data_IF_226315386683
#
_entry.id   IF_226315386683
#
_cell.length_a   1.000
_cell.length_b   1.000
_cell.length_c   1.000
_cell.angle_alpha   90.00
_cell.angle_beta   90.00
_cell.angle_gamma   90.00
#
_symmetry.space_group_name_H-M   'P 1'
#
loop_
_entity.id
_entity.type
_entity.pdbx_description
1 polymer ?
#
# COMPACT_ATOMS: atom_id res chain seq x y z
N UNK A 1 -23.12 -12.59 11.41
CA UNK A 1 -23.40 -11.53 11.09
C UNK A 1 -22.66 -11.74 9.81
N UNK A 2 -23.37 -10.68 9.19
CA UNK A 2 -22.89 -10.08 7.80
C UNK A 2 -22.24 -8.75 7.84
N UNK A 3 -20.86 -8.37 7.32
CA UNK A 3 -20.66 -6.82 7.60
C UNK A 3 -20.81 -6.96 5.73
N UNK A 4 -21.34 -5.69 5.25
CA UNK A 4 -20.59 -5.27 3.96
C UNK A 4 -20.53 -3.93 3.92
N UNK A 5 -20.29 -3.75 2.51
CA UNK A 5 -19.70 -2.09 1.80
C UNK A 5 -18.68 -1.65 2.81
N UNK A 6 -17.32 -2.51 3.01
CA UNK A 6 -16.60 -1.80 3.81
C UNK A 6 -15.73 -0.31 2.43
N UNK A 7 -15.25 0.40 3.06
CA UNK A 7 -14.31 1.31 2.36
C UNK A 7 -12.95 1.41 2.64
N UNK A 8 -12.52 0.34 3.86
CA UNK A 8 -11.38 0.63 3.99
C UNK A 8 -10.53 -0.54 4.94
N UNK A 9 -9.48 -0.92 4.30
CA UNK A 9 -8.58 -2.18 5.25
C UNK A 9 -8.76 -2.56 6.25
N UNK A 10 -8.73 -1.20 6.90
CA UNK A 10 -9.34 -1.71 8.44
C UNK A 10 -10.09 -1.79 8.97
N UNK A 11 -11.39 -1.79 8.29
CA UNK A 11 -12.93 -2.62 8.55
C UNK A 11 -12.81 -4.20 8.50
N UNK A 12 -11.40 -4.98 7.76
CA UNK A 12 -11.49 -5.98 7.73
C UNK A 12 -10.99 -5.83 9.21
N UNK A 13 -9.80 -5.82 9.64
CA UNK A 13 -9.14 -6.02 11.18
C UNK A 13 -10.17 -5.65 12.26
N UNK A 14 -11.44 -4.71 11.80
CA UNK A 14 -12.29 -4.59 13.01
C UNK A 14 -13.50 -5.77 13.08
N UNK A 15 -13.75 -6.12 11.55
CA UNK A 15 -14.53 -7.10 11.63
C UNK A 15 -14.51 -8.52 12.51
N UNK A 16 -12.63 -8.56 12.10
CA UNK A 16 -12.04 -9.40 12.90
C UNK A 16 -11.62 -9.64 14.59
N UNK A 17 -11.52 -8.57 14.77
CA UNK A 17 -11.80 -8.21 16.29
C UNK A 17 -13.26 -8.17 17.05
N UNK A 18 -14.21 -7.94 16.05
CA UNK A 18 -15.35 -8.40 16.35
C UNK A 18 -15.58 -9.70 16.78
N UNK A 19 -15.28 -10.40 16.54
CA UNK A 19 -15.55 -12.20 15.87
C UNK A 19 -16.48 -12.19 15.03
N UNK A 20 -16.50 -11.30 13.85
CA UNK A 20 -17.69 -11.28 12.47
C UNK A 20 -17.69 -12.33 12.18
N UNK A 21 -18.58 -13.62 11.24
CA UNK A 21 -18.54 -14.94 10.38
C UNK A 21 -18.13 -14.32 9.58
N UNK A 22 -18.39 -12.96 8.81
CA UNK A 22 -18.54 -12.66 7.03
C UNK A 22 -18.39 -11.65 7.14
N UNK A 23 -17.85 -11.23 6.05
CA UNK A 23 -17.76 -10.11 5.45
C UNK A 23 -17.65 -9.89 4.10
N UNK A 24 -18.20 -9.15 3.38
CA UNK A 24 -17.75 -9.12 1.83
C UNK A 24 -17.07 -7.72 1.38
N UNK A 25 -16.06 -7.89 1.04
CA UNK A 25 -14.39 -6.70 0.35
C UNK A 25 -14.35 -6.65 -0.78
N UNK A 26 -14.13 -5.47 -1.86
CA UNK A 26 -13.99 -5.27 -2.81
C UNK A 26 -12.74 -5.96 -3.24
N UNK A 27 -12.27 -6.65 -4.35
CA UNK A 27 -11.22 -7.20 -4.52
C UNK A 27 -9.77 -6.01 -4.19
N UNK A 28 -9.84 -4.50 -4.54
CA UNK A 28 -9.00 -3.61 -4.29
C UNK A 28 -8.90 -3.57 -2.84
N UNK A 29 -9.82 -3.93 -1.69
CA UNK A 29 -9.44 -4.10 -0.34
C UNK A 29 -8.77 -5.17 0.42
N UNK A 30 -8.82 -6.07 -0.70
CA UNK A 30 -8.29 -7.63 -0.21
C UNK A 30 -6.61 -7.77 -0.93
N UNK A 31 -6.59 -7.28 -1.68
CA UNK A 31 -5.42 -6.63 -2.32
C UNK A 31 -4.60 -6.38 -1.33
N UNK A 32 -4.98 -5.58 -0.42
CA UNK A 32 -3.89 -4.72 0.42
C UNK A 32 -3.74 -5.41 1.38
N UNK A 33 -4.27 -6.49 1.81
CA UNK A 33 -3.92 -7.64 3.49
C UNK A 33 -2.87 -8.02 3.14
N UNK A 34 -2.07 -8.21 2.11
CA UNK A 34 -0.51 -9.22 2.34
C UNK A 34 0.31 -7.83 2.91
N UNK A 35 -0.02 -6.23 2.58
CA UNK A 35 0.48 -5.41 3.22
C UNK A 35 0.87 -5.53 4.55
N UNK A 36 0.11 -5.78 5.26
CA UNK A 36 -0.36 -6.13 6.92
C UNK A 36 1.16 -6.21 7.61
N UNK A 37 1.54 -5.71 8.18
CA UNK A 37 2.74 -5.63 9.37
C UNK A 37 3.91 -5.59 7.87
N UNK A 38 4.47 -5.09 7.12
CA UNK A 38 4.92 -4.97 6.11
C UNK A 38 5.96 -3.93 6.96
N UNK A 39 7.12 -3.84 6.89
CA UNK A 39 8.13 -2.96 7.46
C UNK A 39 8.21 -1.43 6.79
N UNK A 40 8.44 -0.72 7.64
CA UNK A 40 8.06 0.83 7.10
C UNK A 40 9.33 1.45 6.53
N UNK A 41 10.33 0.92 6.68
CA UNK A 41 11.39 1.43 6.17
C UNK A 41 11.87 0.28 4.59
N UNK A 42 11.53 -1.07 4.44
CA UNK A 42 11.42 -1.58 3.21
C UNK A 42 10.39 -0.72 2.38
N UNK A 43 8.99 -0.60 2.75
CA UNK A 43 8.00 0.07 2.09
C UNK A 43 8.20 1.21 1.56
N UNK A 44 8.88 2.35 2.18
CA UNK A 44 9.21 2.97 2.00
C UNK A 44 10.56 3.53 0.97
N UNK A 45 11.35 2.55 1.08
CA UNK A 45 12.59 2.32 0.09
C UNK A 45 11.71 1.74 -1.05
N UNK A 46 11.30 0.73 -1.04
CA UNK A 46 10.59 0.08 -2.39
C UNK A 46 9.72 1.42 -3.53
N UNK A 47 9.25 2.37 -2.60
CA UNK A 47 8.24 3.38 -3.53
C UNK A 47 9.19 4.38 -3.84
N UNK A 48 10.39 5.09 -2.92
CA UNK A 48 11.59 5.52 -3.80
C UNK A 48 11.84 4.87 -5.03
N UNK A 49 12.48 3.94 -4.74
CA UNK A 49 13.14 3.16 -5.94
C UNK A 49 11.78 2.90 -7.20
N UNK A 50 10.54 3.00 -6.98
CA UNK A 50 9.58 2.89 -7.75
C UNK A 50 9.94 3.92 -8.71
N UNK A 51 9.97 5.42 -8.03
CA UNK A 51 9.97 6.70 -8.80
C UNK A 51 11.22 6.87 -9.06
N UNK A 52 12.22 6.43 -8.80
CA UNK A 52 13.21 6.78 -9.67
C UNK A 52 12.97 5.97 -10.85
N UNK A 53 12.46 5.10 -10.82
CA UNK A 53 12.93 4.18 -12.31
C UNK A 53 11.71 4.29 -13.10
N UNK A 54 10.43 5.13 -12.65
CA UNK A 54 9.71 6.00 -13.79
C UNK A 54 10.18 6.88 -13.97
N UNK A 55 10.82 7.63 -13.21
CA UNK A 55 11.70 8.87 -13.48
C UNK A 55 12.18 9.04 -14.72
N UNK A 56 13.53 7.80 -14.59
CA UNK A 56 14.73 7.60 -14.97
C UNK A 56 14.17 7.30 -16.61
N UNK A 57 13.07 6.34 -16.61
CA UNK A 57 12.40 5.65 -18.03
C UNK A 57 11.47 6.87 -18.49
N UNK A 58 11.54 7.94 -18.11
CA UNK A 58 10.82 9.21 -18.77
C UNK A 58 12.43 9.80 -19.23
N UNK A 59 13.43 9.77 -19.34
CA UNK A 59 14.40 10.41 -19.04
C UNK A 59 14.93 11.80 -18.26
N UNK A 60 14.36 11.76 -17.43
CA UNK A 60 14.72 12.79 -16.63
C UNK A 60 15.73 12.16 -15.42
N UNK A 61 16.49 13.28 -15.31
CA UNK A 61 17.83 13.30 -14.11
C UNK A 61 18.10 13.84 -12.89
N UNK A 62 18.59 13.49 -12.04
CA UNK A 62 18.95 14.44 -11.58
C UNK A 62 20.20 15.44 -11.52
N UNK A 63 19.85 16.67 -11.05
CA UNK A 63 20.71 17.67 -11.63
C UNK A 63 21.51 17.57 -10.25
N UNK A 64 23.12 17.38 -11.46
CA UNK A 64 24.06 17.68 -10.71
C UNK A 64 24.49 18.37 -10.70
N UNK A 65 24.75 19.24 -9.13
CA UNK A 65 25.14 20.51 -8.69
C UNK A 65 26.72 21.08 -9.51
N UNK A 66 26.43 21.99 -10.01
CA UNK A 66 27.44 22.75 -11.17
C UNK A 66 28.62 23.34 -10.09
N UNK A 67 28.76 22.64 -9.40
CA UNK A 67 30.31 23.05 -7.98
C UNK A 67 31.26 21.55 -7.58
N UNK A 68 32.24 20.85 -8.97
CA UNK A 68 32.51 20.43 -8.20
C UNK A 68 33.58 20.46 -9.20
#
# INVERSE_FOLDING_TARGET
MLWASPRETYNIYQADQLGVDIITCTTDLIAKLPLQGKDLEDYSLETVQMFLKDSTSLGFKVLEDANQ
#
